data_IF_296965937781
#
_entry.id   IF_296965937781
#
_cell.length_a   1.000
_cell.length_b   1.000
_cell.length_c   1.000
_cell.angle_alpha   90.00
_cell.angle_beta   90.00
_cell.angle_gamma   90.00
#
_symmetry.space_group_name_H-M   'P 1'
#
loop_
_entity.id
_entity.type
_entity.pdbx_description
1 polymer ?
#
# COMPACT_ATOMS: atom_id res chain seq x y z
N UNK A 1 19.87 4.63 -14.75
CA UNK A 1 18.53 4.93 -14.99
C UNK A 1 17.83 3.36 -13.69
N UNK A 2 17.11 3.71 -12.78
CA UNK A 2 16.71 3.13 -12.12
C UNK A 2 15.62 2.41 -12.46
N UNK A 3 15.58 0.89 -13.25
CA UNK A 3 14.67 0.56 -13.51
C UNK A 3 13.27 -0.18 -13.54
N UNK A 4 13.32 -0.44 -11.82
CA UNK A 4 12.16 -0.42 -10.85
C UNK A 4 11.96 0.60 -9.79
N UNK A 5 11.44 1.05 -9.50
CA UNK A 5 10.85 2.07 -8.47
C UNK A 5 10.48 1.11 -7.48
N UNK A 6 9.82 0.05 -7.23
CA UNK A 6 9.79 -0.86 -6.33
C UNK A 6 10.92 -1.77 -6.39
N UNK A 7 11.98 -1.54 -4.75
CA UNK A 7 12.91 -2.45 -5.02
C UNK A 7 12.52 -3.73 -4.30
N UNK A 8 11.48 -4.11 -3.17
CA UNK A 8 10.28 -5.25 -2.91
C UNK A 8 9.08 -5.10 -2.32
N UNK A 9 8.51 -5.86 -2.00
CA UNK A 9 7.26 -5.84 -0.95
C UNK A 9 7.47 -7.03 -0.29
N UNK A 10 7.32 -6.78 1.59
CA UNK A 10 6.77 -7.72 2.03
C UNK A 10 5.42 -8.02 2.64
N UNK A 11 5.60 -9.34 2.34
CA UNK A 11 3.70 -10.10 2.51
C UNK A 11 3.97 -10.22 3.76
N UNK A 12 3.52 -10.29 4.93
CA UNK A 12 3.22 -10.62 6.81
C UNK A 12 2.25 -11.68 6.35
N UNK A 13 2.31 -12.66 7.45
CA UNK A 13 1.41 -13.64 7.34
C UNK A 13 0.30 -12.87 7.59
N UNK A 14 -1.14 -13.39 7.43
CA UNK A 14 -2.61 -12.80 7.54
C UNK A 14 -3.26 -13.43 9.12
N UNK A 15 -3.22 -12.08 9.61
CA UNK A 15 -3.66 -12.40 10.95
C UNK A 15 -5.42 -12.40 11.32
N UNK A 16 -5.68 -13.22 12.09
CA UNK A 16 -7.54 -13.02 12.18
C UNK A 16 -7.37 -12.23 13.44
N UNK A 17 -8.40 -10.85 13.87
CA UNK A 17 -8.55 -10.22 14.40
C UNK A 17 -10.13 -10.08 15.05
N UNK A 18 -10.64 -10.22 16.02
CA UNK A 18 -12.29 -9.92 16.29
C UNK A 18 -13.32 -10.46 14.80
N UNK A 19 -13.03 -11.43 14.46
CA UNK A 19 -13.41 -12.56 13.34
C UNK A 19 -12.80 -12.25 11.96
N UNK A 20 -12.14 -10.40 11.60
CA UNK A 20 -11.17 -10.07 10.61
C UNK A 20 -9.96 -10.94 10.21
N UNK A 21 -9.86 -11.23 9.18
CA UNK A 21 -8.67 -11.36 8.39
C UNK A 21 -8.05 -10.13 7.91
N UNK A 22 -7.02 -9.92 8.98
CA UNK A 22 -5.71 -8.75 7.81
C UNK A 22 -4.52 -9.24 7.67
N UNK A 23 -4.27 -8.57 6.17
CA UNK A 23 -3.02 -9.36 6.38
C UNK A 23 -1.92 -7.44 5.69
N UNK A 24 -1.17 -7.55 6.42
CA UNK A 24 0.00 -6.60 5.95
C UNK A 24 0.84 -6.61 5.07
N UNK A 25 1.05 -5.88 4.37
CA UNK A 25 1.84 -5.88 3.17
C UNK A 25 2.47 -4.02 3.10
N UNK A 26 4.08 -4.47 3.35
CA UNK A 26 4.66 -2.98 2.86
C UNK A 26 5.78 -2.84 1.72
N UNK A 27 5.84 -1.79 1.25
CA UNK A 27 6.31 -1.96 -0.01
C UNK A 27 7.62 -1.07 0.20
N UNK A 28 8.52 -1.73 -0.38
CA UNK A 28 10.03 -1.03 -0.43
C UNK A 28 10.57 -0.10 -1.87
N UNK A 29 10.53 1.02 -1.33
CA UNK A 29 10.96 1.96 -2.68
C UNK A 29 12.80 2.05 -2.98
N UNK A 30 12.65 1.67 -4.21
CA UNK A 30 14.16 2.30 -4.83
C UNK A 30 14.40 3.66 -5.39
N UNK A 31 13.80 4.74 -4.52
CA UNK A 31 13.94 6.00 -5.07
C UNK A 31 15.19 6.48 -4.23
N UNK A 32 15.76 7.50 -5.21
CA UNK A 32 17.40 8.65 -4.97
C UNK A 32 16.57 9.04 -4.88
N UNK A 33 16.19 10.10 -3.76
CA UNK A 33 15.68 11.24 -3.62
C UNK A 33 14.17 11.70 -3.26
N UNK A 34 13.45 12.67 -3.23
CA UNK A 34 11.89 12.54 -2.35
C UNK A 34 10.95 12.13 -3.31
N UNK A 35 10.19 11.09 -2.51
CA UNK A 35 9.17 10.47 -3.34
C UNK A 35 8.19 10.98 -3.00
N UNK A 36 7.23 11.88 -3.61
CA UNK A 36 5.73 12.52 -3.32
C UNK A 36 5.06 11.19 -3.78
N UNK A 37 4.08 10.78 -2.71
CA UNK A 37 3.23 10.02 -2.82
C UNK A 37 1.79 10.93 -2.78
N UNK A 38 1.15 10.87 -3.91
CA UNK A 38 -0.23 11.73 -4.18
C UNK A 38 -0.96 11.35 -2.92
N UNK A 39 -1.62 12.32 -2.09
CA UNK A 39 -2.52 12.10 -1.38
C UNK A 39 -3.67 12.19 -2.25
N UNK A 40 -4.29 10.12 -1.51
CA UNK A 40 -5.38 9.77 -1.84
C UNK A 40 -6.54 10.71 -2.50
N UNK A 41 -6.75 11.30 -1.38
CA UNK A 41 -8.22 12.37 -1.39
C UNK A 41 -8.11 13.50 -2.45
N UNK A 42 -6.90 13.49 -3.32
CA UNK A 42 -6.77 14.71 -4.02
C UNK A 42 -6.82 13.84 -5.59
N UNK A 43 -7.06 12.28 -5.67
CA UNK A 43 -7.23 11.60 -6.42
C UNK A 43 -8.43 10.82 -6.85
N UNK A 44 -9.32 11.12 -7.78
CA UNK A 44 -10.80 10.87 -8.29
C UNK A 44 -10.55 9.11 -7.99
N UNK A 45 -11.99 9.27 -7.34
CA UNK A 45 -12.21 7.18 -6.78
C UNK A 45 -12.25 6.46 -8.52
N UNK A 46 -12.74 7.05 -9.49
CA UNK A 46 -12.54 6.41 -11.01
C UNK A 46 -11.04 6.21 -11.23
N UNK A 47 -10.22 7.15 -11.12
CA UNK A 47 -9.03 7.12 -11.64
C UNK A 47 -7.92 5.64 -10.74
N UNK A 48 -8.74 5.12 -9.87
CA UNK A 48 -7.93 4.57 -8.72
C UNK A 48 -8.70 3.32 -8.65
N UNK A 49 -7.54 2.53 -9.63
CA UNK A 49 -8.32 1.00 -9.89
C UNK A 49 -7.69 0.21 -8.94
N UNK A 50 -8.65 -0.29 -8.18
CA UNK A 50 -8.53 -1.32 -6.97
C UNK A 50 -9.13 -2.64 -7.12
N UNK A 51 -8.21 -3.75 -7.77
CA UNK A 51 -8.82 -4.82 -8.47
C UNK A 51 -8.81 -5.91 -6.85
N UNK A 52 -9.83 -6.12 -6.08
CA UNK A 52 -9.64 -7.09 -4.82
C UNK A 52 -10.16 -8.24 -5.05
N UNK A 53 -9.62 -9.71 -4.67
CA UNK A 53 -10.70 -10.78 -4.76
C UNK A 53 -11.78 -10.60 -3.98
N UNK A 54 -13.11 -11.11 -4.43
CA UNK A 54 -14.45 -11.34 -3.76
C UNK A 54 -14.26 -11.81 -1.82
N UNK A 55 -14.55 -10.55 -1.11
CA UNK A 55 -14.40 -10.64 0.04
C UNK A 55 -13.24 -9.83 0.79
N UNK A 56 -12.56 -9.59 -0.10
CA UNK A 56 -10.81 -8.75 0.37
C UNK A 56 -12.00 -7.10 0.15
N UNK A 57 -11.50 -6.53 1.45
CA UNK A 57 -11.50 -4.73 1.75
C UNK A 57 -10.18 -4.56 2.05
N UNK A 58 -9.53 -3.50 1.25
CA UNK A 58 -8.22 -2.73 1.00
C UNK A 58 -8.42 -1.97 1.83
N UNK A 59 -7.68 -1.50 3.25
CA UNK A 59 -7.58 -0.21 3.93
C UNK A 59 -6.05 0.13 3.99
N UNK A 60 -5.58 1.69 3.85
CA UNK A 60 -4.81 2.05 4.17
C UNK A 60 -4.43 2.27 6.22
N UNK A 61 -3.42 2.03 6.46
CA UNK A 61 -3.03 2.19 7.65
C UNK A 61 -3.03 3.69 7.75
N UNK A 62 -3.31 4.44 9.10
CA UNK A 62 -3.01 6.07 9.40
C UNK A 62 -1.40 6.21 8.29
N UNK A 63 -0.70 7.55 7.70
CA UNK A 63 0.46 7.70 7.67
C UNK A 63 1.36 7.62 8.77
N UNK A 64 2.55 6.37 9.10
CA UNK A 64 3.73 6.34 9.59
C UNK A 64 4.16 7.65 8.48
N UNK A 65 4.38 8.95 9.11
CA UNK A 65 5.50 10.21 8.75
C UNK A 65 7.04 9.25 9.61
N UNK A 66 7.44 9.11 9.16
CA UNK A 66 8.85 8.83 8.76
C UNK A 66 9.59 10.10 9.13
N UNK A 67 10.07 10.70 10.38
CA UNK A 67 10.88 11.78 11.14
C UNK A 67 11.77 11.60 10.10
#
# INVERSE_FOLDING_TARGET
MVAELIDHIEVYHAEKQDGVTNQRVDIHYNCIGAFDVPDRRKIPEADIIMETRKGVALSYAPEQVAV
#
